data_IF_956909430253
#
_entry.id   IF_956909430253
#
_cell.length_a   1.000
_cell.length_b   1.000
_cell.length_c   1.000
_cell.angle_alpha   90.00
_cell.angle_beta   90.00
_cell.angle_gamma   90.00
#
_symmetry.space_group_name_H-M   'P 1'
#
loop_
_entity.id
_entity.type
_entity.pdbx_description
1 polymer ?
#
# COMPACT_ATOMS: atom_id res chain seq x y z
N UNK A 1 -12.12 -14.91 -12.60
CA UNK A 1 -11.60 -13.83 -11.71
C UNK A 1 -12.08 -13.53 -10.56
N UNK A 2 -11.92 -13.70 -9.58
CA UNK A 2 -12.43 -13.37 -7.91
C UNK A 2 -11.42 -12.14 -7.35
N UNK A 3 -11.95 -11.32 -6.72
CA UNK A 3 -10.98 -9.73 -6.54
C UNK A 3 -12.08 -9.57 -4.82
N UNK A 4 -10.72 -9.86 -3.83
CA UNK A 4 -11.24 -9.78 -2.37
C UNK A 4 -10.39 -8.55 -1.89
N UNK A 5 -11.09 -7.44 -1.56
CA UNK A 5 -10.24 -6.03 -0.80
C UNK A 5 -10.80 -6.54 0.21
N UNK A 6 -9.18 -5.92 1.11
CA UNK A 6 -8.65 -6.50 2.91
C UNK A 6 -8.56 -4.94 3.40
N UNK A 7 -9.06 -4.49 4.11
CA UNK A 7 -9.09 -3.00 4.76
C UNK A 7 -8.88 -3.37 6.45
N UNK A 8 -7.62 -3.05 6.87
CA UNK A 8 -7.68 -2.80 8.35
C UNK A 8 -8.09 -1.57 8.84
N UNK A 9 -8.90 -1.63 10.06
CA UNK A 9 -10.12 -0.36 10.17
C UNK A 9 -9.58 -0.17 12.13
N UNK A 10 -9.06 0.83 12.05
CA UNK A 10 -9.54 1.20 13.39
C UNK A 10 -9.74 2.89 13.94
N UNK A 11 -10.63 3.01 14.62
CA UNK A 11 -11.70 4.33 14.61
C UNK A 11 -11.95 5.22 13.89
N UNK A 12 -12.90 4.14 12.29
CA UNK A 12 -12.70 5.25 11.04
C UNK A 12 -14.10 6.29 11.05
N UNK A 13 -13.61 7.04 10.26
CA UNK A 13 -14.64 8.40 10.07
C UNK A 13 -15.60 7.68 9.02
N UNK A 14 -16.07 9.26 8.36
CA UNK A 14 -17.21 9.15 6.81
C UNK A 14 -16.33 8.39 6.38
N UNK A 15 -14.63 8.55 6.55
CA UNK A 15 -13.92 8.11 5.00
C UNK A 15 -14.45 6.56 4.36
N UNK A 16 -14.65 5.56 5.76
CA UNK A 16 -14.86 4.40 5.19
C UNK A 16 -15.83 4.06 4.21
N UNK A 17 -16.88 4.97 4.57
CA UNK A 17 -18.49 4.70 4.10
C UNK A 17 -18.17 5.07 2.67
N UNK A 18 -17.55 6.10 1.96
CA UNK A 18 -17.12 6.74 0.87
C UNK A 18 -16.36 5.57 0.09
N UNK A 19 -14.92 5.55 1.12
CA UNK A 19 -14.50 4.10 0.68
C UNK A 19 -15.45 3.33 0.20
N UNK A 20 -16.01 2.46 0.59
CA UNK A 20 -16.93 1.20 0.13
C UNK A 20 -18.02 1.58 -0.66
N UNK A 21 -18.56 3.10 -0.70
CA UNK A 21 -19.35 3.67 -1.82
C UNK A 21 -18.93 3.35 -3.18
N UNK A 22 -17.27 3.96 -3.17
CA UNK A 22 -16.68 4.06 -4.29
C UNK A 22 -15.99 3.07 -4.74
N UNK A 23 -15.45 1.55 -3.83
CA UNK A 23 -15.26 0.65 -4.17
C UNK A 23 -16.32 -0.56 -4.84
N UNK A 24 -18.18 0.08 -4.76
CA UNK A 24 -18.80 -0.84 -5.37
C UNK A 24 -19.23 -0.25 -6.49
N UNK A 25 -18.92 1.54 -6.97
CA UNK A 25 -18.67 1.28 -7.73
C UNK A 25 -17.94 1.74 -8.90
N UNK A 26 -16.73 0.58 -8.49
CA UNK A 26 -16.08 0.08 -9.83
C UNK A 26 -16.80 -0.06 -10.64
N UNK A 27 -15.63 -0.34 -11.86
CA UNK A 27 -16.37 -1.43 -13.50
C UNK A 27 -15.95 -2.30 -13.48
N UNK A 28 -14.77 -3.04 -12.31
CA UNK A 28 -14.47 -4.00 -11.97
C UNK A 28 -14.74 -4.49 -10.35
N UNK A 29 -15.83 -4.94 -10.15
CA UNK A 29 -16.46 -5.21 -8.88
C UNK A 29 -15.54 -6.32 -8.12
N UNK A 30 -14.84 -5.45 -6.44
CA UNK A 30 -14.69 -6.53 -5.91
C UNK A 30 -15.61 -7.91 -5.26
N UNK A 31 -15.54 -9.09 -5.13
CA UNK A 31 -16.47 -9.89 -4.74
C UNK A 31 -16.82 -10.14 -3.47
N UNK A 32 -16.15 -9.56 -2.60
CA UNK A 32 -16.14 -9.12 -1.26
C UNK A 32 -15.14 -8.27 -0.47
N UNK A 33 -15.59 -7.53 0.46
CA UNK A 33 -14.81 -6.58 1.14
C UNK A 33 -14.70 -7.26 2.89
N UNK A 34 -13.24 -7.12 2.83
CA UNK A 34 -13.45 -7.80 4.39
C UNK A 34 -12.42 -6.66 5.18
N UNK A 35 -13.48 -6.36 6.26
CA UNK A 35 -12.99 -4.88 6.66
C UNK A 35 -12.19 -6.03 8.28
N UNK A 36 -11.31 -5.51 8.70
CA UNK A 36 -10.20 -6.22 9.63
C UNK A 36 -10.33 -5.12 10.83
N UNK A 37 -10.92 -5.39 11.73
CA UNK A 37 -11.67 -3.90 12.38
C UNK A 37 -10.74 -4.04 13.91
N UNK A 38 -9.86 -3.16 14.31
CA UNK A 38 -9.35 -2.92 15.80
C UNK A 38 -10.46 -2.25 16.40
N UNK A 39 -10.98 -3.43 17.59
CA UNK A 39 -11.89 -2.60 18.52
C UNK A 39 -11.62 -1.42 18.70
N UNK A 40 -12.70 -0.71 18.98
CA UNK A 40 -12.43 0.47 19.53
C UNK A 40 -14.06 1.12 20.32
N UNK A 41 -14.09 2.48 20.12
CA UNK A 41 -16.04 2.73 21.14
C UNK A 41 -16.23 2.99 19.36
N UNK A 42 -16.28 2.66 18.29
CA UNK A 42 -16.92 2.70 17.13
C UNK A 42 -17.12 1.43 16.92
N UNK A 43 -19.09 1.22 16.37
CA UNK A 43 -19.38 -0.05 16.65
C UNK A 43 -19.41 -0.84 14.81
N UNK A 44 -18.54 -1.05 14.29
CA UNK A 44 -18.25 -0.77 12.92
C UNK A 44 -19.38 -2.01 12.58
N UNK A 45 -19.32 -3.31 13.23
CA UNK A 45 -20.19 -5.00 12.94
C UNK A 45 -21.81 -3.47 12.46
N UNK A 46 -22.08 -3.07 13.28
CA UNK A 46 -23.68 -1.98 13.51
C UNK A 46 -23.44 -0.94 12.14
N UNK A 47 -22.30 -0.07 11.91
CA UNK A 47 -22.65 0.66 10.52
C UNK A 47 -22.63 -0.26 9.38
N UNK A 48 -22.06 -1.62 9.45
CA UNK A 48 -21.76 -1.61 8.05
C UNK A 48 -22.62 -3.17 7.48
N UNK A 49 -23.95 -3.44 8.65
CA UNK A 49 -24.63 -4.78 8.74
C UNK A 49 -25.71 -4.80 7.63
N UNK A 50 -25.75 -3.76 6.86
CA UNK A 50 -26.59 -3.62 5.88
C UNK A 50 -25.90 -4.05 4.34
N UNK A 51 -24.46 -3.87 4.63
CA UNK A 51 -23.91 -4.23 3.13
C UNK A 51 -23.39 -5.60 2.89
N UNK A 52 -24.44 -6.39 2.06
CA UNK A 52 -24.25 -7.98 1.61
C UNK A 52 -22.58 -8.26 1.19
N UNK A 53 -22.04 -7.55 1.07
CA UNK A 53 -20.42 -7.80 0.58
C UNK A 53 -19.12 -7.80 1.03
N UNK A 54 -19.80 -7.13 2.69
CA UNK A 54 -18.57 -6.45 3.66
C UNK A 54 -18.68 -7.77 4.51
N UNK A 55 -17.82 -7.86 4.87
CA UNK A 55 -17.38 -9.36 6.21
C UNK A 55 -16.65 -7.92 7.35
N UNK A 56 -17.26 -8.63 8.11
CA UNK A 56 -16.11 -7.88 9.45
C UNK A 56 -15.64 -8.94 10.20
N UNK A 57 -14.12 -8.40 10.76
CA UNK A 57 -13.62 -9.83 11.48
C UNK A 57 -12.86 -8.49 12.66
N UNK A 58 -13.32 -8.37 13.85
CA UNK A 58 -12.95 -8.23 15.15
C UNK A 58 -11.99 -8.36 15.53
N UNK A 59 -11.04 -7.79 16.40
CA UNK A 59 -9.60 -8.16 16.91
C UNK A 59 -9.58 -7.29 17.95
N UNK A 60 -8.69 -7.41 18.98
CA UNK A 60 -7.99 -6.87 20.11
C UNK A 60 -7.43 -5.93 19.83
N UNK A 61 -6.82 -4.89 20.25
CA UNK A 61 -5.91 -3.83 19.99
C UNK A 61 -4.19 -4.20 20.18
N UNK A 62 -4.49 -5.24 20.77
CA UNK A 62 -3.23 -6.62 21.38
C UNK A 62 -2.92 -7.17 19.81
N UNK A 63 -4.26 -7.50 19.72
CA UNK A 63 -3.93 -8.48 18.48
C UNK A 63 -3.45 -7.53 16.94
N UNK A 64 -3.70 -6.64 17.34
CA UNK A 64 -2.93 -5.98 15.41
C UNK A 64 -1.76 -5.60 15.67
N UNK A 65 -1.72 -6.29 14.29
CA UNK A 65 -0.13 -6.28 13.76
C UNK A 65 0.18 -5.98 12.23
N UNK A 66 0.57 -5.06 11.43
CA UNK A 66 0.77 -4.26 10.19
C UNK A 66 0.34 -5.77 8.92
N UNK A 67 1.48 -6.44 9.12
CA UNK A 67 1.74 -7.62 8.56
C UNK A 67 0.53 -8.66 8.79
N UNK A 68 0.80 -8.85 9.89
CA UNK A 68 -0.02 -10.44 10.53
C UNK A 68 -1.71 -10.16 10.71
N UNK A 69 -2.28 -8.63 10.52
CA UNK A 69 -3.45 -8.90 10.42
C UNK A 69 -4.26 -8.84 8.62
N UNK A 70 -3.12 -7.94 7.77
CA UNK A 70 -3.97 -8.45 6.29
C UNK A 70 -3.48 -10.05 6.10
N UNK A 71 -2.59 -10.75 6.41
CA UNK A 71 -2.11 -12.11 6.42
C UNK A 71 -3.16 -12.75 7.07
N UNK A 72 -3.62 -12.71 7.74
CA UNK A 72 -4.84 -13.40 8.59
C UNK A 72 -6.38 -13.25 7.78
N UNK A 73 -6.59 -12.06 7.03
CA UNK A 73 -7.25 -11.83 6.39
C UNK A 73 -7.70 -12.32 4.77
N UNK A 74 -5.81 -12.83 4.58
CA UNK A 74 -6.01 -12.99 3.13
C UNK A 74 -5.93 -14.80 3.01
N UNK A 75 -6.01 -15.08 4.53
CA UNK A 75 -6.01 -16.73 4.71
C UNK A 75 -7.58 -17.36 4.80
N UNK A 76 -8.62 -16.02 5.16
CA UNK A 76 -10.07 -15.92 5.03
C UNK A 76 -10.32 -15.93 4.01
N UNK A 77 -9.31 -15.63 2.65
CA UNK A 77 -9.72 -15.11 1.44
C UNK A 77 -9.57 -16.67 -0.12
N UNK A 78 -10.81 -16.54 -0.40
CA UNK A 78 -10.74 -18.09 -1.47
C UNK A 78 -10.46 -17.54 -2.97
N UNK A 79 -10.30 -15.78 -3.22
CA UNK A 79 -10.37 -14.86 -4.27
C UNK A 79 -8.91 -15.69 -5.26
N UNK A 80 -9.23 -15.13 -6.46
CA UNK A 80 -7.71 -15.30 -7.21
C UNK A 80 -6.75 -13.82 -6.69
N UNK A 81 -7.18 -12.78 -6.25
CA UNK A 81 -6.35 -11.94 -6.20
C UNK A 81 -6.98 -10.94 -4.79
N UNK A 82 -6.01 -10.41 -4.31
CA UNK A 82 -6.30 -9.79 -3.11
C UNK A 82 -5.87 -8.46 -2.95
N UNK A 83 -6.04 -7.42 -2.93
CA UNK A 83 -6.44 -6.11 -2.90
C UNK A 83 -6.61 -5.62 -1.65
N UNK A 84 -5.07 -5.44 -1.40
CA UNK A 84 -5.06 -4.22 0.22
C UNK A 84 -5.18 -3.16 0.24
N UNK A 85 -5.83 -2.39 0.68
CA UNK A 85 -5.91 -0.62 1.11
C UNK A 85 -6.19 -0.28 2.56
N UNK A 86 -5.19 0.72 2.93
CA UNK A 86 -5.79 1.50 4.38
C UNK A 86 -7.43 2.53 4.53
N UNK A 87 -7.79 2.29 5.36
CA UNK A 87 -9.33 3.03 5.29
C UNK A 87 -9.56 4.51 4.89
N UNK A 88 -8.01 5.48 4.51
CA UNK A 88 -8.29 6.39 4.06
C UNK A 88 -7.83 6.79 2.81
N UNK A 89 -7.19 5.37 1.96
CA UNK A 89 -7.15 5.49 0.71
C UNK A 89 -8.31 5.46 -0.39
N UNK A 90 -8.88 6.37 -1.00
CA UNK A 90 -9.57 6.78 -1.93
C UNK A 90 -9.38 6.18 -3.49
N UNK A 91 -10.30 5.50 -3.75
CA UNK A 91 -10.16 5.43 -5.53
C UNK A 91 -10.79 7.00 -5.79
N UNK A 92 -9.55 7.07 -6.97
CA UNK A 92 -9.68 8.35 -7.95
C UNK A 92 -10.83 8.55 -8.77
N UNK A 93 -11.30 7.49 -9.24
CA UNK A 93 -12.12 6.86 -10.15
C UNK A 93 -12.70 5.62 -10.14
N UNK A 94 -13.74 4.92 -11.21
CA UNK A 94 -13.90 3.86 -10.79
C UNK A 94 -13.71 2.40 -11.78
N UNK A 95 -12.48 3.25 -12.57
CA UNK A 95 -11.02 2.15 -12.86
C UNK A 95 -10.25 1.69 -12.15
N UNK A 96 -10.08 1.82 -10.63
CA UNK A 96 -8.84 1.09 -9.68
C UNK A 96 -8.78 0.15 -9.85
N UNK A 97 -9.59 -0.86 -9.73
CA UNK A 97 -9.78 -2.15 -9.66
C UNK A 97 -8.81 -2.51 -11.03
N UNK A 98 -9.53 -2.38 -12.28
CA UNK A 98 -9.30 -2.84 -13.59
C UNK A 98 -7.85 -2.69 -13.93
N UNK A 99 -7.54 -1.09 -13.69
CA UNK A 99 -6.02 -0.45 -13.97
C UNK A 99 -4.83 -1.75 -13.22
N UNK A 100 -5.21 -2.14 -11.70
CA UNK A 100 -4.30 -2.80 -10.78
C UNK A 100 -3.91 -4.17 -11.81
N UNK A 101 -5.45 -4.96 -11.96
CA UNK A 101 -5.14 -5.93 -12.72
C UNK A 101 -4.82 -6.16 -14.00
N UNK A 102 -4.89 -4.96 -14.76
CA UNK A 102 -4.15 -5.01 -16.10
C UNK A 102 -2.17 -5.71 -16.40
N UNK A 103 -1.60 -5.03 -15.31
CA UNK A 103 -0.21 -5.68 -15.23
C UNK A 103 -0.33 -6.94 -15.06
N UNK A 104 -0.87 -7.95 -14.65
CA UNK A 104 -1.26 -9.56 -14.02
C UNK A 104 -1.26 -10.07 -15.69
N UNK A 105 -1.50 -9.60 -16.77
CA UNK A 105 -1.48 -10.09 -18.17
C UNK A 105 0.11 -10.62 -18.50
N UNK A 106 1.13 -10.11 -17.57
CA UNK A 106 2.35 -10.75 -17.57
C UNK A 106 2.92 -11.75 -16.48
N UNK A 107 2.60 -12.82 -16.79
CA UNK A 107 2.53 -13.38 -15.83
C UNK A 107 3.98 -13.93 -14.56
N UNK A 108 4.77 -13.23 -15.23
CA UNK A 108 5.85 -12.31 -14.21
C UNK A 108 5.24 -11.68 -13.20
N UNK A 109 4.22 -10.29 -13.41
CA UNK A 109 4.08 -9.37 -12.29
C UNK A 109 3.18 -10.14 -11.03
N UNK A 110 3.24 -10.38 -9.74
CA UNK A 110 2.93 -11.33 -8.92
C UNK A 110 2.17 -10.08 -7.86
N UNK A 111 2.76 -8.91 -8.25
CA UNK A 111 1.75 -7.55 -7.36
C UNK A 111 1.86 -6.56 -8.16
N UNK A 112 0.89 -5.83 -7.83
CA UNK A 112 0.47 -4.53 -8.55
C UNK A 112 0.10 -3.38 -7.64
N UNK A 113 0.49 -2.45 -7.23
CA UNK A 113 0.61 -1.29 -6.62
C UNK A 113 0.06 0.36 -7.16
N UNK A 114 -0.88 0.95 -6.62
CA UNK A 114 -1.49 2.02 -7.36
C UNK A 114 -0.81 3.10 -6.95
N UNK A 115 -0.68 4.42 -7.85
CA UNK A 115 -0.10 5.58 -7.55
C UNK A 115 -1.09 6.65 -6.38
N UNK A 116 -0.72 7.25 -5.53
CA UNK A 116 -1.10 8.08 -4.40
C UNK A 116 -1.08 9.40 -4.62
N UNK A 117 -2.44 9.93 -5.49
CA UNK A 117 -2.34 11.25 -5.24
C UNK A 117 -2.48 12.12 -4.23
N UNK A 118 -2.10 12.91 -3.95
CA UNK A 118 -2.24 14.00 -2.76
C UNK A 118 -3.49 14.69 -2.43
N UNK A 119 -3.93 14.42 -1.13
CA UNK A 119 -5.51 15.23 -0.62
C UNK A 119 -5.95 16.66 -1.21
N UNK A 120 -6.76 17.28 -1.36
CA UNK A 120 -6.76 18.45 -1.77
C UNK A 120 -6.23 19.61 -0.65
N UNK A 121 -6.35 19.37 0.58
CA UNK A 121 -5.82 20.20 2.17
C UNK A 121 -4.65 19.65 2.06
N UNK A 122 -3.99 18.93 0.89
CA UNK A 122 -2.72 18.52 1.46
C UNK A 122 -1.33 19.87 1.49
N UNK A 123 -0.37 19.73 2.26
CA UNK A 123 0.94 20.85 2.18
C UNK A 123 1.58 20.26 1.12
N UNK A 124 1.98 21.69 0.78
CA UNK A 124 3.14 21.39 -0.83
C UNK A 124 4.16 20.39 -0.25
N UNK A 125 4.97 20.37 0.54
CA UNK A 125 5.87 19.76 1.02
C UNK A 125 5.36 17.32 0.56
N UNK A 126 4.23 17.69 1.31
CA UNK A 126 3.76 16.22 1.01
C UNK A 126 3.62 16.37 -0.51
N UNK A 127 2.75 17.29 -0.93
CA UNK A 127 2.41 17.23 -2.29
C UNK A 127 3.44 16.90 -3.32
N UNK A 128 4.89 17.62 -2.76
CA UNK A 128 6.02 17.30 -3.88
C UNK A 128 6.28 15.63 -3.69
N UNK A 129 6.83 15.25 -2.33
CA UNK A 129 6.87 13.75 -1.93
C UNK A 129 5.99 13.00 -2.53
N UNK A 130 4.92 13.13 -2.56
CA UNK A 130 3.44 11.80 -3.55
C UNK A 130 4.35 12.12 -5.10
N UNK A 131 4.38 13.45 -5.54
CA UNK A 131 4.60 13.63 -7.13
C UNK A 131 6.16 12.74 -7.17
N UNK A 132 7.46 12.69 -6.27
CA UNK A 132 8.60 12.30 -6.73
C UNK A 132 8.24 10.68 -6.08
N UNK A 133 7.57 10.59 -5.39
CA UNK A 133 7.61 8.85 -5.08
C UNK A 133 6.50 8.12 -5.98
N UNK A 134 5.14 8.82 -6.92
CA UNK A 134 4.66 8.00 -7.22
C UNK A 134 4.44 9.32 -8.25
N UNK A 135 5.41 8.82 -9.72
CA UNK A 135 5.34 9.40 -10.69
C UNK A 135 4.45 8.77 -11.51
N UNK A 136 4.36 9.54 -12.79
CA UNK A 136 2.64 9.47 -13.95
C UNK A 136 3.38 8.30 -14.68
N UNK A 137 4.40 7.72 -14.60
CA UNK A 137 4.83 6.56 -15.87
C UNK A 137 4.45 5.56 -15.07
N UNK A 138 3.96 4.48 -15.58
CA UNK A 138 3.97 2.91 -15.23
C UNK A 138 5.24 2.43 -15.46
N UNK A 139 5.55 1.55 -14.28
CA UNK A 139 6.69 0.22 -14.46
C UNK A 139 6.61 -0.89 -14.25
N UNK A 140 7.00 -1.98 -15.04
CA UNK A 140 7.21 -3.35 -13.93
C UNK A 140 8.53 -3.55 -13.90
N UNK A 141 8.87 -3.88 -12.61
CA UNK A 141 10.11 -3.70 -11.69
C UNK A 141 10.84 -5.10 -11.53
N UNK A 142 11.19 -5.38 -11.83
CA UNK A 142 12.63 -6.96 -11.23
C UNK A 142 13.57 -7.29 -11.11
N UNK A 143 14.36 -7.95 -10.63
CA UNK A 143 15.49 -7.91 -10.28
C UNK A 143 16.68 -7.12 -10.93
N UNK A 144 16.40 -7.29 -12.43
CA UNK A 144 17.87 -6.60 -13.31
C UNK A 144 17.61 -5.10 -12.99
N UNK A 145 16.74 -4.50 -12.88
CA UNK A 145 16.31 -3.19 -12.23
C UNK A 145 16.89 -2.56 -10.88
N UNK A 146 17.33 -3.72 -10.27
CA UNK A 146 18.38 -2.85 -8.86
C UNK A 146 19.44 -2.03 -9.24
N UNK A 147 20.30 -2.38 -10.12
CA UNK A 147 21.39 -1.89 -10.69
C UNK A 147 20.84 -0.06 -10.53
N UNK A 148 19.45 0.22 -10.99
CA UNK A 148 19.09 1.58 -11.80
C UNK A 148 18.25 2.20 -10.59
N UNK A 149 17.74 1.20 -9.74
CA UNK A 149 16.14 1.91 -9.46
C UNK A 149 16.83 1.50 -7.61
N UNK A 150 17.90 0.60 -7.33
CA UNK A 150 18.27 0.96 -5.98
C UNK A 150 17.23 0.17 -4.91
N UNK A 151 17.12 0.56 -3.92
CA UNK A 151 15.77 0.25 -3.05
C UNK A 151 14.87 0.56 -3.63
N UNK A 152 14.22 1.14 -4.43
CA UNK A 152 13.09 1.16 -4.99
C UNK A 152 12.67 0.07 -5.98
N UNK A 153 13.44 -0.77 -6.08
CA UNK A 153 13.11 -2.29 -7.43
C UNK A 153 12.03 -2.75 -6.42
N UNK A 154 12.20 -2.80 -4.80
CA UNK A 154 11.38 -3.77 -3.90
C UNK A 154 10.13 -2.94 -3.44
N UNK A 155 10.21 -1.53 -3.75
CA UNK A 155 8.71 -0.40 -3.27
C UNK A 155 7.82 -1.09 -3.62
N UNK A 156 6.81 -1.29 -2.94
CA UNK A 156 5.72 -1.32 -3.24
C UNK A 156 4.56 -0.68 -2.26
N UNK A 157 3.42 -0.44 -2.09
CA UNK A 157 2.69 0.40 -0.64
C UNK A 157 1.11 -0.44 -0.82
N UNK A 158 0.96 -1.01 0.86
CA UNK A 158 -0.50 -1.58 1.13
C UNK A 158 -1.64 -0.55 1.67
N UNK A 159 -0.96 0.85 0.64
CA UNK A 159 -1.99 1.87 1.24
C UNK A 159 -3.47 1.34 -0.08
N UNK A 160 -2.41 0.84 -1.08
CA UNK A 160 -3.55 0.09 -2.50
C UNK A 160 -2.45 -0.54 -2.97
N UNK A 161 -2.57 -1.81 -2.96
CA UNK A 161 -1.84 -3.17 -3.78
C UNK A 161 -2.70 -4.37 -3.78
N UNK A 162 -2.47 -4.84 -4.72
CA UNK A 162 -3.30 -6.26 -5.78
C UNK A 162 -1.50 -7.48 -5.56
N UNK A 163 -2.24 -8.45 -5.06
CA UNK A 163 -1.78 -9.43 -5.34
C UNK A 163 -2.18 -10.74 -5.67
N UNK A 164 -1.62 -11.41 -6.30
CA UNK A 164 -1.93 -12.97 -6.81
C UNK A 164 -1.95 -13.67 -5.42
N UNK A 165 -3.17 -14.18 -5.26
CA UNK A 165 -3.36 -15.21 -4.23
C UNK A 165 -2.48 -16.33 -4.00
N UNK A 166 -2.43 -16.89 -4.55
CA UNK A 166 -1.46 -18.25 -4.76
C UNK A 166 -0.49 -17.80 -4.44
N UNK A 167 0.20 -16.90 -4.98
CA UNK A 167 1.65 -16.90 -4.94
C UNK A 167 2.31 -15.81 -3.68
N UNK A 168 1.16 -15.28 -3.21
CA UNK A 168 0.77 -14.98 -1.93
C UNK A 168 1.38 -15.74 -0.77
N UNK A 169 0.49 -16.50 -0.60
CA UNK A 169 0.63 -17.75 0.21
C UNK A 169 2.14 -18.38 0.14
N UNK A 170 2.12 -19.18 -1.26
CA UNK A 170 3.26 -19.74 -1.44
C UNK A 170 4.60 -19.52 -1.04
N UNK A 171 5.10 -18.04 -1.32
CA UNK A 171 5.66 -16.83 -0.37
C UNK A 171 5.64 -16.71 0.98
N UNK A 172 4.95 -17.31 1.42
CA UNK A 172 4.78 -16.98 3.08
C UNK A 172 3.65 -16.29 3.43
N UNK A 173 3.44 -15.18 2.67
CA UNK A 173 2.67 -14.11 3.01
C UNK A 173 3.32 -13.03 4.16
N UNK A 174 3.01 -11.93 4.45
CA UNK A 174 3.35 -10.67 4.81
C UNK A 174 4.08 -11.64 6.18
N UNK A 175 5.12 -10.72 6.69
CA UNK A 175 5.32 -11.10 7.89
C UNK A 175 5.22 -10.47 9.15
N UNK A 176 4.96 -11.09 10.15
CA UNK A 176 4.54 -10.69 11.52
C UNK A 176 5.49 -10.12 12.59
N UNK A 177 4.94 -8.97 13.21
CA UNK A 177 5.65 -8.35 14.16
C UNK A 177 6.95 -7.81 13.30
N UNK A 178 6.41 -6.48 12.21
CA UNK A 178 7.43 -6.21 11.97
C UNK A 178 6.95 -4.63 12.47
N UNK A 179 7.74 -3.89 12.66
CA UNK A 179 7.29 -2.28 13.07
C UNK A 179 6.68 -1.65 12.09
N UNK A 180 7.15 -1.71 10.97
CA UNK A 180 6.97 -0.93 9.62
C UNK A 180 6.94 -2.17 8.17
N UNK A 181 6.67 -1.51 6.93
CA UNK A 181 6.72 -1.80 5.71
C UNK A 181 6.77 -3.37 5.73
N UNK A 182 5.84 -4.27 5.73
CA UNK A 182 5.75 -5.86 5.48
C UNK A 182 5.54 -5.83 4.17
N UNK A 183 4.93 -4.73 3.18
CA UNK A 183 5.09 -4.56 1.89
C UNK A 183 6.34 -4.47 1.37
N UNK A 184 7.19 -3.95 1.89
CA UNK A 184 8.12 -3.62 0.37
C UNK A 184 9.00 -4.97 1.02
N UNK A 185 9.34 -5.67 1.93
CA UNK A 185 10.16 -6.57 2.58
C UNK A 185 9.00 -7.58 1.71
N UNK A 186 7.98 -7.82 1.79
CA UNK A 186 7.04 -9.17 1.16
C UNK A 186 7.64 -9.05 -0.58
N UNK A 187 7.72 -7.86 -1.18
CA UNK A 187 8.13 -7.30 -2.43
C UNK A 187 8.91 -7.59 -2.84
N UNK A 188 10.47 -7.15 -2.11
CA UNK A 188 11.46 -7.88 -2.12
C UNK A 188 11.89 -8.83 -2.26
N UNK A 189 11.19 -10.00 -1.35
CA UNK A 189 11.22 -11.48 -1.65
C UNK A 189 10.94 -11.92 -2.54
N UNK A 190 9.64 -11.31 -3.23
CA UNK A 190 9.29 -11.88 -4.90
C UNK A 190 10.39 -11.49 -5.40
N UNK A 191 10.59 -10.01 -5.66
CA UNK A 191 11.70 -9.89 -7.07
C UNK A 191 12.55 -10.55 -6.86
N UNK A 192 13.63 -11.04 -5.53
CA UNK A 192 14.56 -12.03 -5.51
C UNK A 192 14.41 -13.46 -5.81
N UNK A 193 12.45 -13.90 -5.89
CA UNK A 193 12.29 -14.84 -6.13
C UNK A 193 11.97 -15.16 -7.46
N UNK A 194 12.37 -13.63 -8.65
CA UNK A 194 12.49 -13.88 -10.03
C UNK A 194 11.10 -12.93 -10.64
N UNK A 195 9.97 -13.16 -9.32
CA UNK A 195 8.72 -12.26 -9.50
C UNK A 195 8.92 -11.32 -9.99
N UNK A 196 7.72 -10.49 -10.96
CA UNK A 196 7.88 -8.93 -11.09
C UNK A 196 6.58 -8.47 -10.10
N UNK A 197 7.22 -6.77 -9.36
CA UNK A 197 5.87 -6.16 -9.10
C UNK A 197 5.55 -5.26 -10.32
N UNK A 198 4.44 -4.67 -10.34
CA UNK A 198 4.12 -3.41 -11.23
C UNK A 198 3.60 -2.10 -10.36
N UNK A 199 4.25 -1.06 -10.70
CA UNK A 199 3.47 -0.13 -10.43
C UNK A 199 2.90 0.50 -11.51
N UNK A 200 1.22 0.77 -11.29
CA UNK A 200 0.11 1.05 -12.16
C UNK A 200 -0.37 2.46 -11.66
N UNK A 201 0.79 3.49 -12.70
CA UNK A 201 0.63 4.47 -12.30
C UNK A 201 -0.62 5.86 -13.20
N UNK A 202 -1.40 4.90 -13.79
CA UNK A 202 -2.78 5.20 -14.09
C UNK A 202 -4.45 4.61 -13.16
N UNK A 203 -3.67 3.56 -12.44
CA UNK A 203 -4.04 2.92 -11.03
C UNK A 203 -4.06 4.27 -9.71
N UNK A 204 -5.31 4.82 -9.46
CA UNK A 204 -4.75 5.86 -8.38
C UNK A 204 -6.02 5.81 -7.52
N UNK A 205 -5.42 6.08 -6.42
CA UNK A 205 -6.08 6.58 -4.66
C UNK A 205 -5.53 7.44 -4.52
N UNK A 206 -6.47 8.43 -4.09
CA UNK A 206 -6.52 10.18 -2.98
C UNK A 206 -5.96 9.32 -1.83
N UNK A 207 -4.67 9.90 -1.17
CA UNK A 207 -4.14 9.40 -0.06
C UNK A 207 -2.89 10.03 0.14
N UNK A 208 -2.66 10.76 1.13
CA UNK A 208 -1.60 11.62 1.87
C UNK A 208 -2.11 12.10 3.35
N UNK A 209 -0.75 12.63 3.79
CA UNK A 209 -0.96 12.77 5.39
C UNK A 209 0.01 14.31 5.77
N UNK A 210 -0.99 15.10 6.55
CA UNK A 210 -0.03 16.29 6.62
C UNK A 210 0.96 16.26 7.90
N UNK A 211 2.10 15.19 7.81
CA UNK A 211 2.75 15.11 9.14
C UNK A 211 3.42 16.36 9.54
N UNK A 212 3.58 16.16 10.76
CA UNK A 212 4.77 17.16 11.46
C UNK A 212 6.38 16.76 10.91
N UNK A 213 7.24 17.82 11.33
CA UNK A 213 8.34 16.85 11.14
C UNK A 213 9.23 16.14 11.87
N UNK A 214 8.57 16.34 13.33
CA UNK A 214 8.72 15.18 14.28
C UNK A 214 8.36 14.02 13.98
N UNK A 215 7.09 13.65 13.27
CA UNK A 215 5.98 12.32 12.69
C UNK A 215 6.78 11.97 11.83
N UNK A 216 7.22 12.69 10.63
CA UNK A 216 7.93 11.85 9.45
C UNK A 216 9.41 11.46 9.70
N UNK A 217 9.75 12.63 11.15
CA UNK A 217 11.53 11.67 11.44
C UNK A 217 11.03 10.06 11.89
N UNK A 218 10.28 10.21 12.93
CA UNK A 218 9.83 8.96 13.00
C UNK A 218 9.63 7.84 12.55
N UNK A 219 8.42 8.48 11.55
CA UNK A 219 8.73 7.09 10.28
C UNK A 219 10.00 7.11 9.94
N UNK A 220 10.41 7.77 8.97
CA UNK A 220 11.74 7.47 8.56
C UNK A 220 12.45 6.65 10.08
N UNK A 221 12.74 6.91 10.79
CA UNK A 221 13.40 6.41 11.62
C UNK A 221 12.61 4.71 11.40
N UNK A 222 11.38 4.39 11.81
CA UNK A 222 11.07 2.75 11.93
C UNK A 222 11.36 2.09 10.44
N UNK A 223 11.15 2.90 9.38
CA UNK A 223 11.30 2.36 7.85
C UNK A 223 12.77 1.63 8.28
N UNK A 224 13.47 2.95 8.61
CA UNK A 224 15.49 2.60 8.49
C UNK A 224 15.60 0.89 9.31
N UNK A 225 14.73 1.05 10.68
CA UNK A 225 14.55 -0.10 11.67
C UNK A 225 14.42 -1.21 10.83
N UNK A 226 13.06 -1.33 10.73
CA UNK A 226 12.39 -1.98 9.43
C UNK A 226 13.68 -2.60 8.21
N UNK A 227 14.40 -1.92 7.55
CA UNK A 227 15.24 -2.40 7.24
C UNK A 227 16.81 -3.03 7.17
N UNK A 228 16.79 -2.62 8.81
CA UNK A 228 18.27 -3.01 9.22
C UNK A 228 17.80 -4.54 9.83
N UNK A 229 16.28 -4.48 10.29
CA UNK A 229 15.79 -6.23 10.86
C UNK A 229 15.99 -6.77 10.07
N UNK A 230 15.62 -6.64 8.90
CA UNK A 230 15.30 -7.66 7.56
C UNK A 230 16.63 -7.62 6.30
N UNK A 231 17.74 -8.04 6.62
CA UNK A 231 19.27 -7.82 6.12
C UNK A 231 19.10 -8.83 4.85
N UNK A 232 17.75 -9.83 5.12
CA UNK A 232 17.58 -11.18 3.92
C UNK A 232 17.10 -10.38 2.83
N UNK A 233 16.18 -8.85 3.34
CA UNK A 233 15.84 -8.64 2.12
C UNK A 233 17.03 -7.32 1.34
N UNK A 234 17.43 -6.61 2.47
CA UNK A 234 17.71 -5.88 1.78
C UNK A 234 19.38 -4.77 1.95
N UNK A 235 19.81 -5.97 2.67
CA UNK A 235 21.14 -6.24 2.38
C UNK A 235 22.16 -5.71 1.27
N UNK A 236 23.39 -5.35 1.21
CA UNK A 236 23.98 -4.74 -0.33
C UNK A 236 23.11 -3.62 -1.05
N UNK A 237 22.15 -3.25 -0.32
CA UNK A 237 21.17 -2.53 -1.39
C UNK A 237 21.22 -0.62 -0.15
N UNK A 238 21.55 0.54 -1.44
CA UNK A 238 21.95 1.19 -0.87
C UNK A 238 20.70 1.87 -0.81
N UNK A 239 20.46 2.67 0.50
CA UNK A 239 18.86 2.86 0.41
C UNK A 239 19.09 4.96 0.67
N UNK A 240 20.31 5.09 1.46
CA UNK A 240 20.66 6.34 1.37
C UNK A 240 20.56 7.25 0.49
N UNK A 241 20.68 6.83 -0.86
CA UNK A 241 21.39 7.58 -1.70
C UNK A 241 19.49 8.49 -2.09
N UNK A 242 18.79 7.67 -2.14
CA UNK A 242 17.28 7.77 -2.62
C UNK A 242 16.72 9.08 -1.04
N UNK A 243 17.43 8.89 -0.08
CA UNK A 243 16.59 9.86 0.73
C UNK A 243 17.80 11.07 0.75
N UNK A 244 18.66 11.01 0.54
CA UNK A 244 19.41 12.29 0.00
C UNK A 244 19.07 12.83 -1.43
N UNK A 245 18.64 12.22 -2.15
CA UNK A 245 17.87 12.41 -3.64
C UNK A 245 16.66 13.35 -3.49
N UNK A 246 15.60 13.15 -2.33
CA UNK A 246 14.70 13.51 -2.09
C UNK A 246 14.92 14.79 -1.09
N UNK A 247 15.36 14.71 -0.34
CA UNK A 247 16.11 16.36 0.46
C UNK A 247 16.65 17.02 -0.51
N UNK A 248 17.68 17.01 -1.10
CA UNK A 248 18.13 18.14 -2.64
C UNK A 248 17.29 18.46 -3.05
N UNK A 249 15.88 17.67 -4.52
CA UNK A 249 15.27 17.85 -4.67
C UNK A 249 14.18 18.57 -4.15
N UNK A 250 13.68 18.42 -2.53
CA UNK A 250 12.55 18.84 -2.01
C UNK A 250 13.23 20.21 -1.59
N UNK A 251 14.30 20.70 -1.01
CA UNK A 251 14.76 22.12 -0.81
C UNK A 251 14.85 22.88 -2.07
N UNK A 252 15.14 22.25 -3.77
CA UNK A 252 15.40 22.82 -4.48
C UNK A 252 13.97 23.83 -4.95
N UNK A 253 12.79 22.36 -4.43
CA UNK A 253 11.56 23.17 -5.13
C UNK A 253 10.75 23.91 -4.19
N UNK A 254 11.29 24.33 -2.86
CA UNK A 254 11.06 25.02 -1.69
C UNK A 254 11.78 26.14 -2.27
N UNK A 255 12.56 26.31 -2.32
CA UNK A 255 13.56 27.95 -3.08
C UNK A 255 12.84 27.88 -4.17
N UNK A 256 12.56 27.43 -5.48
CA UNK A 256 11.52 27.77 -6.40
C UNK A 256 10.38 28.53 -6.12
N UNK A 257 9.44 27.74 -5.39
CA UNK A 257 8.28 28.06 -5.01
C UNK A 257 8.29 29.78 -3.73
N UNK A 258 9.45 29.85 -3.04
CA UNK A 258 9.61 31.01 -2.10
C UNK A 258 8.95 30.63 -0.98
N UNK A 259 9.37 29.11 -0.94
CA UNK A 259 8.38 28.51 0.75
C UNK A 259 10.04 27.96 1.17
N UNK A 260 10.88 28.38 1.98
CA UNK A 260 12.55 27.75 2.38
C UNK A 260 12.59 27.06 3.48
#
# INVERSE_FOLDING_TARGET
MKIDVIIPVHRPGAELLELLDRLNGQSLLPRRIIIMNTRSKVQVEKILADRENVSVVSLEREEFDHGGTRDRAARLSDADYLLFMTQDALPADEYLLERLFRPFSDRRVKAAYARQLPREDCGELERYTRSFNYPKESRIKQLTDLPELGIKTFFCSNACAMYERATYLSQGGFIRRTIFNEDMIYAGGLVKSGYAIAYAADACVIHSHNYSGSEQFRRNFDLAVSQVDHPEVFSGIASEGEGIRLVKKTAAHCLRIGKP
#
